data_IF_334975791895
#
_entry.id   IF_334975791895
#
_cell.length_a   1.000
_cell.length_b   1.000
_cell.length_c   1.000
_cell.angle_alpha   90.00
_cell.angle_beta   90.00
_cell.angle_gamma   90.00
#
_symmetry.space_group_name_H-M   'P 1'
#
loop_
_entity.id
_entity.type
_entity.pdbx_description
1 polymer ?
#
# COMPACT_ATOMS: atom_id res chain seq x y z
N UNK A 1 4.23 15.36 -20.02
CA UNK A 1 3.31 14.16 -19.55
C UNK A 1 2.86 13.35 -20.95
N UNK A 2 2.29 14.08 -21.71
CA UNK A 2 1.98 13.32 -23.34
C UNK A 2 2.99 13.09 -24.21
N UNK A 3 4.18 13.19 -24.11
CA UNK A 3 5.19 12.31 -24.54
C UNK A 3 5.69 10.88 -24.04
N UNK A 4 5.71 10.94 -22.94
CA UNK A 4 5.75 10.01 -22.12
C UNK A 4 4.35 9.07 -22.02
N UNK A 5 3.58 9.47 -21.92
CA UNK A 5 2.27 8.76 -22.05
C UNK A 5 2.17 7.95 -23.53
N UNK A 6 2.05 8.72 -24.48
CA UNK A 6 2.20 8.21 -25.91
C UNK A 6 3.32 7.02 -25.64
N UNK A 7 4.61 7.12 -25.35
CA UNK A 7 5.58 5.78 -24.82
C UNK A 7 4.97 4.51 -24.44
N UNK A 8 4.18 4.62 -22.92
CA UNK A 8 3.39 4.03 -22.41
C UNK A 8 1.97 3.94 -23.27
N UNK A 9 1.75 3.90 -24.27
CA UNK A 9 0.39 3.79 -24.96
C UNK A 9 -0.52 2.20 -25.13
N UNK A 10 0.80 1.72 -26.28
CA UNK A 10 0.19 -0.02 -26.24
C UNK A 10 0.42 -0.74 -25.03
N UNK A 11 0.78 -0.39 -23.69
CA UNK A 11 1.09 -0.80 -23.01
C UNK A 11 -0.50 -0.81 -21.62
N UNK A 12 -0.46 0.74 -21.57
CA UNK A 12 -1.95 0.78 -21.16
C UNK A 12 -3.21 0.56 -21.41
N UNK A 13 -3.46 0.41 -23.10
CA UNK A 13 -4.33 -0.24 -23.77
C UNK A 13 -4.76 -1.77 -23.62
N UNK A 14 -3.56 -2.40 -23.24
CA UNK A 14 -3.26 -3.85 -22.61
C UNK A 14 -4.19 -3.93 -21.85
N UNK A 15 -3.49 -3.49 -20.60
CA UNK A 15 -4.10 -3.18 -19.35
C UNK A 15 -5.30 -3.06 -19.46
N UNK A 16 -5.86 -2.02 -19.80
CA UNK A 16 -7.34 -1.76 -19.83
C UNK A 16 -8.08 -2.68 -20.49
N UNK A 17 -7.99 -3.59 -21.75
CA UNK A 17 -8.26 -4.53 -22.36
C UNK A 17 -8.57 -5.74 -21.15
N UNK A 18 -7.47 -6.03 -20.24
CA UNK A 18 -7.65 -6.91 -19.14
C UNK A 18 -8.39 -6.68 -18.02
N UNK A 19 -8.72 -5.14 -17.85
CA UNK A 19 -9.09 -4.67 -16.84
C UNK A 19 -10.23 -3.93 -17.33
N UNK A 20 -11.33 -4.08 -17.99
CA UNK A 20 -12.00 -2.83 -18.66
C UNK A 20 -12.92 -2.19 -16.93
N UNK A 21 -13.43 -2.74 -16.15
CA UNK A 21 -13.16 -1.58 -14.90
C UNK A 21 -12.34 -0.59 -14.76
N UNK A 22 -11.53 -0.59 -15.08
CA UNK A 22 -10.47 0.29 -14.68
C UNK A 22 -10.92 1.69 -15.38
N UNK A 23 -10.67 2.89 -14.48
CA UNK A 23 -11.33 3.88 -15.39
C UNK A 23 -12.87 4.21 -15.66
N UNK A 24 -13.44 3.22 -15.05
CA UNK A 24 -15.06 3.00 -15.20
C UNK A 24 -15.71 4.12 -13.84
N UNK A 25 -16.88 4.64 -14.80
CA UNK A 25 -17.45 5.68 -13.00
C UNK A 25 -18.32 4.47 -12.81
N UNK A 26 -18.72 4.85 -11.65
CA UNK A 26 -18.52 6.09 -10.18
C UNK A 26 -17.28 6.47 -9.85
N UNK A 27 -16.15 5.20 -9.92
CA UNK A 27 -15.38 4.50 -8.47
C UNK A 27 -13.88 4.86 -9.28
N UNK A 28 -13.67 4.81 -10.67
CA UNK A 28 -12.65 5.60 -11.69
C UNK A 28 -11.98 4.53 -11.57
N UNK A 29 -11.45 2.95 -11.11
CA UNK A 29 -10.88 2.59 -9.89
C UNK A 29 -9.61 2.20 -10.80
N UNK A 30 -7.99 2.47 -10.35
CA UNK A 30 -7.16 2.49 -10.67
C UNK A 30 -6.20 1.21 -11.57
N UNK A 31 -5.63 1.13 -12.31
CA UNK A 31 -5.04 -0.25 -13.02
C UNK A 31 -3.84 -0.68 -11.40
N UNK A 32 -4.27 -2.17 -11.38
CA UNK A 32 -3.23 -2.92 -10.55
C UNK A 32 -2.03 -2.39 -10.64
N UNK A 33 -1.92 -2.32 -9.57
CA UNK A 33 0.28 -1.66 -9.06
C UNK A 33 1.31 -3.03 -9.65
N UNK A 34 0.47 -4.40 -9.68
CA UNK A 34 1.30 -5.20 -9.92
C UNK A 34 1.60 -5.30 -11.78
N UNK A 35 0.94 -4.41 -12.33
CA UNK A 35 1.59 -3.88 -13.77
C UNK A 35 2.42 -3.17 -14.45
N UNK A 36 3.26 -2.76 -12.90
CA UNK A 36 4.10 -1.73 -13.00
C UNK A 36 4.14 -0.35 -14.27
N UNK A 37 2.97 -0.27 -14.17
CA UNK A 37 2.89 1.09 -15.00
C UNK A 37 2.43 2.17 -15.05
N UNK A 38 3.08 3.46 -14.87
CA UNK A 38 3.53 4.37 -14.07
C UNK A 38 1.95 5.17 -13.82
N UNK A 39 1.61 6.04 -13.19
CA UNK A 39 0.51 7.36 -12.65
C UNK A 39 0.75 8.11 -13.85
N UNK A 40 -0.03 8.71 -14.68
CA UNK A 40 -0.11 9.87 -15.21
C UNK A 40 -1.45 10.54 -14.74
N UNK A 41 -0.68 11.97 -13.83
CA UNK A 41 -1.27 12.60 -13.60
C UNK A 41 -1.40 14.38 -14.09
N UNK A 42 -1.92 15.27 -14.18
CA UNK A 42 -2.43 16.33 -15.22
C UNK A 42 -2.68 17.55 -14.44
N UNK A 43 -2.31 19.02 -14.43
CA UNK A 43 -2.50 19.91 -13.91
C UNK A 43 -1.99 20.14 -12.31
N UNK A 44 -0.63 19.58 -12.06
CA UNK A 44 -0.16 19.26 -10.71
C UNK A 44 0.26 20.84 -10.52
N UNK A 45 0.28 20.93 -9.27
CA UNK A 45 0.48 22.56 -8.78
C UNK A 45 1.70 22.20 -7.45
N UNK A 46 1.50 20.66 -7.10
CA UNK A 46 2.37 20.93 -5.45
C UNK A 46 1.97 18.88 -5.73
N UNK A 47 3.19 18.75 -4.99
CA UNK A 47 3.73 17.21 -4.63
C UNK A 47 4.20 17.07 -3.19
N UNK A 48 2.94 16.45 -2.11
CA UNK A 48 3.56 15.98 -0.67
C UNK A 48 3.99 14.51 -0.72
N UNK A 49 5.06 14.77 -0.52
CA UNK A 49 5.90 12.98 -0.52
C UNK A 49 5.94 12.82 1.13
N UNK A 50 5.55 11.77 1.87
CA UNK A 50 5.16 11.15 3.12
C UNK A 50 5.74 9.56 3.31
N UNK A 51 6.27 9.60 4.34
CA UNK A 51 7.13 8.76 4.49
C UNK A 51 6.23 7.74 6.44
N UNK A 52 5.60 6.97 5.79
CA UNK A 52 4.99 6.67 7.31
C UNK A 52 5.21 4.93 7.40
N UNK A 53 5.30 4.51 8.65
CA UNK A 53 5.40 3.28 9.23
C UNK A 53 4.04 2.57 9.42
N UNK A 54 3.92 1.63 8.17
CA UNK A 54 2.62 1.01 7.70
C UNK A 54 2.85 -0.63 8.48
N UNK A 55 1.65 -0.89 8.40
CA UNK A 55 1.74 -2.87 8.47
C UNK A 55 0.83 -3.49 7.10
N UNK A 56 1.22 -4.67 7.26
CA UNK A 56 -0.02 -5.32 6.69
C UNK A 56 -0.49 -6.60 7.53
N UNK A 57 -1.79 -6.78 7.61
CA UNK A 57 -2.58 -7.64 8.51
C UNK A 57 -3.27 -8.92 8.01
N UNK A 58 -2.96 -9.73 8.42
CA UNK A 58 -3.53 -10.88 7.93
C UNK A 58 -4.12 -11.66 9.11
N UNK A 59 -5.31 -12.35 9.25
CA UNK A 59 -6.02 -13.06 10.17
C UNK A 59 -6.21 -14.87 9.57
N UNK A 60 -5.43 -16.09 10.16
CA UNK A 60 -5.94 -16.88 9.78
C UNK A 60 -6.85 -17.68 11.50
N UNK A 61 -7.30 -18.78 11.00
CA UNK A 61 -7.53 -19.67 11.87
C UNK A 61 -7.12 -21.15 12.19
N UNK A 62 -6.26 -21.42 11.63
CA UNK A 62 -5.21 -22.57 11.90
C UNK A 62 -3.74 -21.96 11.62
N UNK A 63 -2.73 -22.64 12.11
CA UNK A 63 -0.90 -22.50 12.02
C UNK A 63 -1.12 -22.84 10.59
N UNK A 64 -1.72 -24.11 9.68
CA UNK A 64 -1.27 -24.35 8.54
C UNK A 64 -1.29 -23.62 7.49
N UNK A 65 -2.69 -22.86 7.65
CA UNK A 65 -2.95 -21.73 6.43
C UNK A 65 -2.03 -20.66 6.63
N UNK A 66 -1.47 -20.52 8.09
CA UNK A 66 -0.41 -19.33 8.33
C UNK A 66 1.04 -19.51 7.93
N UNK A 67 1.39 -20.84 7.87
CA UNK A 67 2.80 -21.01 7.74
C UNK A 67 2.62 -21.05 5.89
N UNK A 68 1.47 -21.32 5.09
CA UNK A 68 1.55 -21.69 3.67
C UNK A 68 1.82 -19.83 3.11
N UNK A 69 0.92 -19.03 4.04
CA UNK A 69 0.82 -17.37 3.45
C UNK A 69 1.92 -16.96 4.00
N UNK A 70 2.57 -17.03 4.81
CA UNK A 70 3.53 -16.36 5.90
C UNK A 70 4.91 -16.76 5.89
N UNK A 71 4.91 -18.11 5.30
CA UNK A 71 6.34 -18.92 5.38
C UNK A 71 6.79 -19.64 6.95
N UNK A 72 7.58 -20.00 7.27
CA UNK A 72 8.32 -20.89 7.98
C UNK A 72 8.60 -20.37 9.48
N UNK A 73 8.65 -20.86 10.33
CA UNK A 73 8.93 -20.43 11.70
C UNK A 73 10.07 -21.64 12.44
N UNK A 74 10.45 -21.38 13.78
CA UNK A 74 10.69 -22.30 14.20
C UNK A 74 9.88 -23.52 15.23
N UNK A 75 10.16 -25.30 15.33
CA UNK A 75 9.21 -25.71 15.90
C UNK A 75 8.40 -25.12 17.33
N UNK A 76 9.27 -24.44 17.83
CA UNK A 76 8.90 -23.63 19.06
C UNK A 76 8.05 -22.88 19.18
N UNK A 77 8.04 -21.98 17.83
CA UNK A 77 7.23 -20.73 17.95
C UNK A 77 5.77 -21.99 17.48
N UNK A 78 5.80 -22.89 16.57
CA UNK A 78 4.56 -23.38 15.65
C UNK A 78 3.91 -23.89 17.12
N UNK A 79 4.88 -24.77 18.20
CA UNK A 79 4.05 -25.02 18.99
C UNK A 79 3.36 -24.05 20.19
N UNK A 80 3.81 -22.76 20.22
CA UNK A 80 2.88 -21.41 20.69
C UNK A 80 2.10 -21.15 20.14
N UNK A 81 2.20 -21.37 18.83
CA UNK A 81 0.56 -20.80 17.54
C UNK A 81 -0.75 -21.97 17.71
N UNK A 82 0.23 -23.00 17.93
CA UNK A 82 -0.39 -23.81 17.94
C UNK A 82 -1.45 -23.92 19.17
N UNK A 83 -0.98 -23.54 20.60
CA UNK A 83 -1.44 -23.70 21.88
C UNK A 83 -2.54 -22.77 22.12
N UNK A 84 -2.55 -22.05 20.98
CA UNK A 84 -3.75 -20.59 20.98
C UNK A 84 -4.98 -21.59 20.67
N UNK A 85 -4.87 -22.99 19.85
CA UNK A 85 -6.10 -23.41 19.54
C UNK A 85 -6.37 -24.05 20.41
N UNK A 86 -5.71 -24.69 21.25
CA UNK A 86 -5.92 -26.02 22.24
C UNK A 86 -7.29 -26.09 22.68
N UNK A 87 -7.40 -24.06 23.52
CA UNK A 87 -8.51 -23.98 24.30
C UNK A 87 -9.55 -23.30 23.83
N UNK A 88 -9.67 -23.29 22.47
CA UNK A 88 -10.36 -21.64 21.59
C UNK A 88 -10.45 -22.15 20.42
N UNK A 89 -11.29 -22.68 19.56
CA UNK A 89 -11.35 -23.14 18.61
C UNK A 89 -11.97 -21.87 17.25
N UNK A 90 -12.51 -20.99 18.04
CA UNK A 90 -13.06 -19.68 17.35
C UNK A 90 -11.38 -18.87 17.89
N UNK A 91 -10.90 -18.87 18.43
CA UNK A 91 -9.17 -17.99 18.17
C UNK A 91 -8.87 -17.84 17.08
N UNK A 92 -8.13 -16.80 16.76
CA UNK A 92 -7.45 -16.13 15.58
C UNK A 92 -5.99 -15.93 15.76
N UNK A 93 -4.99 -16.26 14.82
CA UNK A 93 -4.08 -15.49 14.87
C UNK A 93 -3.54 -14.54 14.18
N UNK A 94 -3.40 -13.47 13.70
CA UNK A 94 -2.83 -12.05 13.23
C UNK A 94 -1.03 -12.15 12.69
N UNK A 95 -0.97 -12.20 11.54
CA UNK A 95 0.14 -12.06 11.19
C UNK A 95 0.19 -10.29 10.98
N UNK A 96 1.52 -9.44 11.63
CA UNK A 96 1.49 -8.43 10.79
C UNK A 96 3.09 -8.49 9.95
N UNK A 97 3.27 -7.93 8.71
CA UNK A 97 4.44 -7.40 8.45
C UNK A 97 4.31 -5.75 8.38
N UNK A 98 5.63 -5.59 8.75
CA UNK A 98 5.64 -4.07 8.99
C UNK A 98 6.30 -3.65 7.64
N UNK A 99 5.91 -2.42 6.78
CA UNK A 99 6.53 -1.59 6.18
C UNK A 99 6.80 -0.04 5.66
N UNK A 100 7.46 0.11 5.13
CA UNK A 100 7.89 1.62 4.79
C UNK A 100 6.35 1.94 3.22
N UNK A 101 5.64 2.50 4.04
CA UNK A 101 4.33 3.44 2.65
C UNK A 101 5.02 4.32 2.94
N UNK A 102 5.18 4.65 1.11
CA UNK A 102 5.29 6.11 0.69
C UNK A 102 4.64 6.32 -0.53
N UNK A 103 3.87 7.63 0.09
CA UNK A 103 2.96 8.11 -0.64
C UNK A 103 3.42 9.55 -1.45
N UNK A 104 2.66 9.86 -2.15
CA UNK A 104 2.22 11.59 -2.45
C UNK A 104 1.31 11.83 -2.37
N UNK A 105 0.70 12.97 -1.60
CA UNK A 105 -0.28 13.61 -2.11
C UNK A 105 -0.28 14.71 -3.40
N UNK A 106 -1.22 14.60 -4.11
CA UNK A 106 -1.02 15.41 -5.10
C UNK A 106 -2.44 16.37 -5.36
N UNK A 107 -1.54 17.88 -5.55
CA UNK A 107 -2.85 19.09 -5.41
C UNK A 107 -2.56 19.16 -7.16
N UNK A 108 -3.91 19.18 -7.69
CA UNK A 108 -4.04 19.48 -8.78
C UNK A 108 -5.14 20.34 -8.83
N UNK A 109 -5.20 21.35 -10.04
CA UNK A 109 -6.08 22.29 -10.39
C UNK A 109 -7.51 22.09 -11.38
N UNK A 110 -8.34 22.39 -11.35
CA UNK A 110 -9.34 21.85 -12.33
C UNK A 110 -9.03 22.88 -13.92
N UNK A 111 -9.51 22.63 -14.68
CA UNK A 111 -9.83 23.37 -15.83
C UNK A 111 -9.92 24.93 -15.65
N UNK A 112 -10.52 24.92 -14.81
CA UNK A 112 -10.48 26.57 -14.44
C UNK A 112 -9.58 27.13 -13.61
N UNK A 113 -8.29 26.51 -12.91
CA UNK A 113 -7.84 26.84 -11.94
C UNK A 113 -7.94 26.81 -10.27
N UNK A 114 -9.10 26.31 -9.79
CA UNK A 114 -9.51 25.98 -8.82
C UNK A 114 -8.77 24.75 -8.48
N UNK A 115 -8.37 25.01 -6.79
CA UNK A 115 -7.80 23.45 -6.20
C UNK A 115 -8.40 22.62 -6.03
N UNK A 116 -8.16 21.56 -6.19
CA UNK A 116 -8.73 20.30 -5.86
C UNK A 116 -8.29 19.80 -4.30
N UNK A 117 -8.95 18.99 -4.12
CA UNK A 117 -8.76 18.34 -2.96
C UNK A 117 -7.53 16.97 -3.14
N UNK A 118 -6.45 17.38 -2.50
CA UNK A 118 -5.40 16.29 -2.56
C UNK A 118 -5.82 14.54 -2.96
N UNK A 119 -5.38 14.11 -3.87
CA UNK A 119 -5.29 12.76 -4.20
C UNK A 119 -3.96 12.04 -3.69
N UNK A 120 -4.26 10.63 -2.88
CA UNK A 120 -3.45 10.21 -2.19
C UNK A 120 -3.28 9.08 -3.30
N UNK A 121 -1.48 9.07 -3.60
CA UNK A 121 -1.31 7.96 -4.59
C UNK A 121 0.22 7.15 -4.04
N UNK A 122 -0.36 6.31 -4.44
CA UNK A 122 0.86 5.23 -4.27
C UNK A 122 1.83 4.98 -5.54
N UNK A 123 3.01 5.68 -5.29
CA UNK A 123 3.98 5.75 -6.46
C UNK A 123 5.33 4.73 -6.92
N UNK A 124 5.78 4.08 -5.72
CA UNK A 124 7.26 3.61 -5.52
C UNK A 124 7.46 2.56 -6.16
N UNK A 125 6.77 1.20 -6.83
CA UNK A 125 6.56 0.93 -7.94
C UNK A 125 6.64 1.10 -9.42
N UNK A 126 5.35 1.69 -9.50
CA UNK A 126 4.25 1.87 -10.61
C UNK A 126 5.61 3.19 -11.47
N UNK A 127 5.87 4.32 -10.56
CA UNK A 127 6.77 5.74 -11.17
C UNK A 127 5.57 6.56 -10.77
N UNK A 128 5.87 7.64 -11.21
CA UNK A 128 4.43 9.34 -10.98
C UNK A 128 5.35 9.88 -11.93
N UNK A 129 4.35 10.49 -13.05
CA UNK A 129 4.72 11.31 -14.22
C UNK A 129 4.01 12.36 -14.04
N UNK A 130 4.21 13.45 -13.27
CA UNK A 130 3.61 14.22 -13.85
C UNK A 130 3.86 15.62 -14.58
N UNK A 131 2.23 16.79 -14.84
CA UNK A 131 2.36 17.43 -16.23
C UNK A 131 2.28 18.69 -14.73
N UNK A 132 3.94 18.97 -14.58
CA UNK A 132 3.51 20.14 -13.21
C UNK A 132 3.35 21.57 -14.42
N UNK A 133 2.35 22.58 -13.50
CA UNK A 133 2.00 23.50 -13.56
C UNK A 133 2.76 24.60 -13.31
N UNK A 134 3.01 25.57 -13.91
CA UNK A 134 3.60 26.71 -13.36
C UNK A 134 3.96 27.12 -11.78
N UNK A 135 4.88 27.66 -11.27
CA UNK A 135 5.42 27.55 -9.87
C UNK A 135 5.05 26.18 -9.30
N UNK A 136 5.72 25.31 -10.01
CA UNK A 136 5.06 23.65 -9.33
C UNK A 136 5.87 23.52 -7.90
N UNK A 137 5.92 23.40 -7.14
CA UNK A 137 6.47 22.71 -5.68
C UNK A 137 6.40 21.40 -5.62
N UNK A 138 7.32 20.86 -4.56
CA UNK A 138 7.44 19.89 -4.05
C UNK A 138 8.11 19.67 -2.53
N UNK A 139 6.78 19.38 -1.59
CA UNK A 139 7.10 19.56 -0.15
C UNK A 139 7.56 18.25 0.25
N UNK A 140 8.88 17.82 0.30
CA UNK A 140 9.51 16.64 1.39
C UNK A 140 9.30 16.12 2.68
N UNK A 141 8.28 15.66 3.12
CA UNK A 141 8.42 15.62 4.54
C UNK A 141 8.36 14.21 5.17
N UNK A 142 9.29 13.16 4.03
CA UNK A 142 9.69 11.68 4.54
C UNK A 142 10.60 12.02 5.60
N UNK A 143 11.44 12.99 5.70
CA UNK A 143 11.87 12.93 7.34
C UNK A 143 11.59 13.73 8.65
N UNK A 144 9.90 14.17 8.15
CA UNK A 144 9.38 14.70 9.56
C UNK A 144 9.01 13.64 10.34
N UNK A 145 9.26 13.61 11.49
CA UNK A 145 8.96 12.61 12.86
C UNK A 145 7.55 12.46 12.98
N UNK A 146 7.00 11.54 12.47
CA UNK A 146 5.28 11.04 13.20
C UNK A 146 5.18 10.47 14.34
N UNK A 147 3.99 11.06 14.91
CA UNK A 147 3.79 10.78 16.16
C UNK A 147 3.19 8.91 15.88
N UNK A 148 3.94 8.06 17.00
CA UNK A 148 3.80 6.24 16.89
C UNK A 148 2.56 6.34 17.11
N UNK A 149 2.06 5.22 16.64
CA UNK A 149 0.26 4.73 16.80
C UNK A 149 0.48 3.87 18.08
N UNK A 150 -0.55 4.37 18.99
CA UNK A 150 -0.51 3.52 19.80
C UNK A 150 -1.38 1.89 19.83
N UNK A 151 -1.65 1.28 18.56
CA UNK A 151 -2.55 0.37 18.43
C UNK A 151 -1.22 -0.92 18.01
N UNK A 152 0.03 -0.53 18.52
CA UNK A 152 1.21 -1.67 18.49
C UNK A 152 1.04 -2.76 19.34
N UNK A 153 0.64 -3.95 18.73
CA UNK A 153 0.52 -5.15 18.96
C UNK A 153 2.22 -5.20 19.76
N UNK A 154 2.21 -5.45 20.45
CA UNK A 154 3.60 -6.58 21.50
C UNK A 154 3.18 -7.57 21.83
N UNK A 155 4.73 -8.52 22.23
CA UNK A 155 4.90 -9.47 22.52
C UNK A 155 4.49 -11.00 21.28
N UNK A 156 5.32 -10.92 20.23
CA UNK A 156 4.53 -11.43 19.20
C UNK A 156 4.97 -13.03 19.85
N UNK A 157 3.87 -13.84 19.19
CA UNK A 157 4.03 -15.43 19.67
C UNK A 157 5.45 -15.76 18.93
N UNK A 158 5.13 -15.32 17.70
CA UNK A 158 6.84 -15.86 16.72
C UNK A 158 6.82 -14.71 15.53
N UNK A 159 8.18 -14.63 15.38
CA UNK A 159 8.64 -13.63 14.29
C UNK A 159 9.83 -14.29 13.23
N UNK A 160 9.68 -14.53 12.38
CA UNK A 160 10.40 -15.07 11.56
C UNK A 160 11.34 -13.88 10.24
N UNK A 161 11.25 -12.91 10.83
CA UNK A 161 12.24 -11.55 10.77
C UNK A 161 11.59 -10.97 9.40
N UNK A 162 10.16 -11.67 9.03
CA UNK A 162 9.63 -10.66 8.01
C UNK A 162 7.62 -10.31 8.67
N UNK A 163 7.49 -11.58 9.17
CA UNK A 163 5.56 -11.81 9.79
C UNK A 163 6.08 -11.84 11.02
N UNK A 164 5.75 -10.93 12.13
CA UNK A 164 5.15 -11.08 13.34
C UNK A 164 3.80 -11.42 13.76
N UNK A 165 4.07 -13.40 14.76
CA UNK A 165 2.25 -13.33 14.73
C UNK A 165 1.89 -13.03 15.99
N UNK A 166 0.81 -12.63 16.49
CA UNK A 166 -0.15 -12.68 17.95
C UNK A 166 -1.18 -13.26 17.21
N UNK A 167 -1.61 -13.47 18.96
CA UNK A 167 -2.99 -13.74 19.30
C UNK A 167 -3.86 -12.30 19.14
N UNK A 168 -4.84 -12.63 18.05
CA UNK A 168 -6.04 -11.87 17.72
C UNK A 168 -6.53 -11.48 19.36
N UNK A 169 -6.54 -10.32 19.86
CA UNK A 169 -7.77 -9.96 20.66
C UNK A 169 -9.19 -9.96 20.87
#
# INVERSE_FOLDING_TARGET
VQAYQQRWHGLLERAMAFYPAANLPPDYLPLPASLEIPQFIYHVQRLHLTKTRAKESKSFGSVGALTDKCGDYSADEIARMSAVFDNDDEARLVAHREFIDLRAYVFCRDTKGEMLEPERVRFYRTGLIVHALPDFKIVDSRQTPRKRRNDAYSNPLADNGVWKIYRKK
#
